data_IF_122889525704
#
_entry.id   IF_122889525704
#
_cell.length_a   1.000
_cell.length_b   1.000
_cell.length_c   1.000
_cell.angle_alpha   90.00
_cell.angle_beta   90.00
_cell.angle_gamma   90.00
#
_symmetry.space_group_name_H-M   'P 1'
#
loop_
_entity.id
_entity.type
_entity.pdbx_description
1 polymer ?
#
# COMPACT_ATOMS: atom_id res chain seq x y z
N UNK A 1 -31.60 15.98 -15.87
CA UNK A 1 -31.24 14.61 -15.26
C UNK A 1 -29.78 14.55 -16.07
N UNK A 2 -29.22 14.31 -17.55
CA UNK A 2 -28.57 13.79 -18.05
C UNK A 2 -27.14 14.53 -18.11
N UNK A 3 -27.29 16.37 -17.48
CA UNK A 3 -25.94 17.12 -17.31
C UNK A 3 -25.41 16.54 -15.75
N UNK A 4 -26.62 16.37 -14.85
CA UNK A 4 -25.53 15.61 -14.04
C UNK A 4 -25.20 14.66 -13.81
N UNK A 5 -25.41 13.46 -14.14
CA UNK A 5 -24.73 12.55 -15.00
C UNK A 5 -23.45 12.38 -15.46
N UNK A 6 -23.65 13.09 -16.43
CA UNK A 6 -22.25 13.70 -16.69
C UNK A 6 -20.81 14.18 -16.26
N UNK A 7 -21.19 15.18 -15.33
CA UNK A 7 -20.57 15.74 -14.24
C UNK A 7 -19.90 14.51 -13.69
N UNK A 8 -20.82 13.57 -13.38
CA UNK A 8 -20.57 12.44 -12.02
C UNK A 8 -19.62 11.54 -12.62
N UNK A 9 -19.68 11.56 -14.26
CA UNK A 9 -18.90 10.22 -14.73
C UNK A 9 -17.51 11.44 -14.86
N UNK A 10 -17.74 12.32 -15.50
CA UNK A 10 -16.40 12.92 -15.37
C UNK A 10 -15.59 12.98 -14.22
N UNK A 11 -16.01 12.98 -13.01
CA UNK A 11 -15.77 12.89 -11.63
C UNK A 11 -15.03 11.62 -11.42
N UNK A 12 -15.93 10.84 -11.64
CA UNK A 12 -15.31 9.34 -11.59
C UNK A 12 -13.94 9.36 -12.64
N UNK A 13 -13.63 9.49 -13.60
CA UNK A 13 -12.62 9.37 -14.33
C UNK A 13 -11.78 10.31 -14.05
N UNK A 14 -11.77 11.36 -13.67
CA UNK A 14 -10.87 12.16 -12.41
C UNK A 14 -9.92 11.34 -11.42
N UNK A 15 -11.10 11.06 -10.48
CA UNK A 15 -10.65 10.09 -9.56
C UNK A 15 -9.82 9.18 -9.91
N UNK A 16 -10.25 8.25 -10.64
CA UNK A 16 -9.70 7.01 -11.22
C UNK A 16 -7.86 7.47 -11.79
N UNK A 17 -7.83 8.54 -12.74
CA UNK A 17 -6.95 8.78 -13.08
C UNK A 17 -5.77 9.65 -12.07
N UNK A 18 -6.51 9.92 -10.72
CA UNK A 18 -5.71 10.46 -9.91
C UNK A 18 -5.28 10.05 -9.02
N UNK A 19 -5.80 8.64 -8.87
CA UNK A 19 -5.38 7.24 -8.24
C UNK A 19 -4.48 6.34 -8.68
N UNK A 20 -4.26 6.06 -9.92
CA UNK A 20 -3.39 5.96 -10.40
C UNK A 20 -2.00 6.32 -10.89
N UNK A 21 -1.94 8.19 -11.09
CA UNK A 21 -1.28 8.66 -10.37
C UNK A 21 -0.14 8.28 -9.87
N UNK A 22 -1.25 8.78 -8.26
CA UNK A 22 -0.78 8.21 -6.87
C UNK A 22 -0.20 7.09 -6.53
N UNK A 23 -0.85 5.92 -7.06
CA UNK A 23 -0.29 4.97 -7.23
C UNK A 23 1.05 4.74 -7.95
N UNK A 24 1.32 4.64 -9.08
CA UNK A 24 2.50 5.34 -9.99
C UNK A 24 3.34 5.89 -8.70
N UNK A 25 3.19 6.68 -8.32
CA UNK A 25 4.21 7.94 -7.44
C UNK A 25 4.88 7.42 -6.13
N UNK A 26 3.91 6.31 -5.24
CA UNK A 26 4.09 5.43 -4.34
C UNK A 26 4.85 4.99 -4.56
N UNK A 27 4.57 3.65 -5.54
CA UNK A 27 5.63 2.73 -6.11
C UNK A 27 7.00 3.45 -6.55
N UNK A 28 7.00 4.14 -6.96
CA UNK A 28 8.24 4.84 -7.43
C UNK A 28 9.10 5.71 -6.32
N UNK A 29 8.36 6.47 -5.14
CA UNK A 29 9.09 6.19 -4.17
C UNK A 29 9.90 5.12 -3.41
N UNK A 30 8.75 4.25 -2.91
CA UNK A 30 8.74 2.99 -2.29
C UNK A 30 10.72 2.43 -2.99
N UNK A 31 10.22 2.66 -4.21
CA UNK A 31 12.09 2.09 -4.90
C UNK A 31 12.82 2.84 -4.89
N UNK A 32 12.79 4.27 -4.78
CA UNK A 32 13.75 5.29 -5.13
C UNK A 32 14.33 5.42 -3.60
N UNK A 33 12.92 5.16 -2.41
CA UNK A 33 14.34 5.23 -0.90
C UNK A 33 14.61 3.97 -0.37
N UNK A 34 14.19 3.20 -1.07
CA UNK A 34 14.88 1.30 -0.64
C UNK A 34 15.70 1.22 -1.81
N UNK A 35 16.60 2.12 -2.72
CA UNK A 35 17.41 2.10 -3.34
C UNK A 35 17.23 0.64 -4.34
N UNK A 36 16.08 -0.02 -4.65
CA UNK A 36 15.78 -0.93 -5.84
C UNK A 36 15.61 -0.51 -6.92
N UNK A 37 16.32 -1.17 -7.58
CA UNK A 37 16.33 -0.93 -9.29
C UNK A 37 16.57 -2.25 -10.09
N UNK A 38 16.57 -2.29 -11.63
CA UNK A 38 16.63 -3.31 -12.41
C UNK A 38 15.31 -4.48 -12.03
N UNK A 39 16.13 -5.34 -11.73
CA UNK A 39 15.10 -6.54 -11.70
C UNK A 39 14.28 -6.58 -10.30
N UNK A 40 15.01 -5.92 -9.30
CA UNK A 40 14.76 -6.36 -7.67
C UNK A 40 13.27 -5.29 -7.89
N UNK A 41 12.81 -4.33 -8.50
CA UNK A 41 12.04 -3.11 -8.60
C UNK A 41 10.60 -3.56 -8.10
N UNK A 42 9.68 -3.02 -6.84
CA UNK A 42 8.98 -2.84 -6.14
C UNK A 42 7.82 -2.59 -7.38
N UNK A 43 6.78 -3.08 -7.61
CA UNK A 43 5.82 -2.82 -8.21
C UNK A 43 4.29 -2.73 -7.86
N UNK A 44 3.34 -1.86 -8.96
CA UNK A 44 2.09 -1.82 -8.63
C UNK A 44 1.46 -3.08 -8.34
N UNK A 45 1.66 -4.09 -8.79
CA UNK A 45 1.28 -5.82 -8.60
C UNK A 45 1.80 -6.16 -6.99
N UNK A 46 2.98 -5.99 -6.76
CA UNK A 46 3.37 -6.20 -5.53
C UNK A 46 2.79 -5.48 -3.99
N UNK A 47 2.66 -4.33 -4.49
CA UNK A 47 2.02 -3.77 -3.52
C UNK A 47 -0.10 -3.91 -3.52
N UNK A 48 -0.41 -4.25 -4.54
CA UNK A 48 -1.59 -4.57 -4.42
C UNK A 48 -2.00 -6.25 -3.75
N UNK A 49 -0.85 -6.57 -3.96
CA UNK A 49 -1.15 -8.05 -3.72
C UNK A 49 -0.72 -8.19 -2.69
N UNK A 50 0.14 -7.23 -1.77
CA UNK A 50 0.33 -7.08 -0.15
C UNK A 50 -0.87 -6.52 -0.06
N UNK A 51 -1.51 -5.15 0.22
CA UNK A 51 -2.56 -4.85 0.62
C UNK A 51 -4.11 -6.04 0.62
N UNK A 52 -4.08 -6.72 -0.30
CA UNK A 52 -5.33 -7.84 -0.25
C UNK A 52 -4.69 -8.66 0.70
N UNK A 53 -3.58 -9.39 0.52
CA UNK A 53 -3.47 -10.54 1.14
C UNK A 53 -2.41 -10.25 2.46
N UNK A 54 -2.08 -8.91 2.99
CA UNK A 54 -1.60 -8.90 4.19
C UNK A 54 -2.50 -8.28 5.37
N UNK A 55 -2.81 -9.79 6.45
CA UNK A 55 -3.98 -9.30 7.25
C UNK A 55 -3.38 -9.26 8.64
N UNK A 56 -3.67 -8.55 9.30
CA UNK A 56 -3.41 -8.60 11.02
C UNK A 56 -4.40 -8.92 11.54
N UNK A 57 -4.69 -9.86 12.65
CA UNK A 57 -5.50 -9.61 13.64
C UNK A 57 -4.76 -9.05 15.07
N UNK A 58 -5.73 -7.90 15.42
CA UNK A 58 -5.06 -7.22 16.35
C UNK A 58 -6.66 -8.06 17.55
N UNK A 59 -5.91 -8.18 18.33
CA UNK A 59 -7.11 -8.27 19.92
C UNK A 59 -6.16 -7.17 20.63
N UNK A 60 -7.43 -6.30 21.38
CA UNK A 60 -7.30 -5.37 21.74
C UNK A 60 -8.33 -5.27 23.55
N UNK A 61 -7.11 -5.06 24.46
CA UNK A 61 -8.14 -4.98 25.60
C UNK A 61 -7.80 -3.90 26.41
N UNK A 62 -8.67 -3.04 27.13
CA UNK A 62 -8.87 -1.63 27.44
C UNK A 62 -7.92 -0.84 26.58
N UNK A 63 -8.33 -0.44 25.71
CA UNK A 63 -7.91 0.21 24.51
C UNK A 63 -6.27 -0.46 24.10
N UNK A 64 -5.38 -1.41 24.62
CA UNK A 64 -4.21 -1.36 24.30
C UNK A 64 -4.19 -2.68 23.21
N UNK A 65 -3.30 -2.94 22.44
CA UNK A 65 -2.90 -3.98 21.71
C UNK A 65 -2.36 -4.67 22.63
N UNK A 66 -2.97 -6.38 23.24
CA UNK A 66 -2.62 -7.38 23.93
C UNK A 66 -1.75 -7.49 23.05
N UNK A 67 -2.06 -8.48 21.79
CA UNK A 67 -1.68 -9.72 21.15
C UNK A 67 -2.06 -9.32 19.61
N UNK A 68 -1.00 -9.51 18.93
CA UNK A 68 -0.87 -9.07 17.35
C UNK A 68 -0.74 -10.80 16.64
N UNK A 69 -1.30 -10.88 16.07
CA UNK A 69 -1.56 -12.34 15.08
C UNK A 69 -1.81 -12.38 13.91
N UNK A 70 -0.32 -12.01 13.05
CA UNK A 70 -0.35 -12.08 11.64
C UNK A 70 -0.56 -13.80 11.10
N UNK A 71 -1.44 -13.53 10.19
CA UNK A 71 -1.80 -14.61 9.02
C UNK A 71 -0.87 -14.72 8.18
N UNK A 72 0.05 -15.67 8.79
CA UNK A 72 1.62 -15.73 8.07
C UNK A 72 1.11 -17.35 7.64
N UNK A 73 0.86 -17.33 6.57
CA UNK A 73 0.82 -18.96 5.48
C UNK A 73 2.03 -18.93 4.71
N UNK A 74 3.01 -19.75 4.36
CA UNK A 74 4.06 -19.91 3.78
C UNK A 74 3.98 -19.52 2.25
N UNK A 75 2.62 -19.43 2.07
CA UNK A 75 2.47 -18.68 0.50
C UNK A 75 2.38 -16.93 0.47
N UNK A 76 2.38 -16.70 1.45
CA UNK A 76 2.34 -15.23 1.58
C UNK A 76 4.00 -14.28 2.15
N UNK A 77 4.82 -15.40 2.58
CA UNK A 77 6.02 -14.73 2.73
C UNK A 77 6.56 -13.63 2.10
N UNK A 78 6.44 -13.89 0.99
CA UNK A 78 7.14 -12.24 -0.46
C UNK A 78 5.80 -11.25 0.39
N UNK A 79 4.61 -11.50 0.78
CA UNK A 79 3.93 -10.80 0.84
C UNK A 79 3.94 -9.54 1.95
N UNK A 80 4.25 -10.34 3.28
CA UNK A 80 5.02 -9.83 4.30
C UNK A 80 6.41 -9.36 4.59
N UNK A 81 6.88 -9.84 3.18
CA UNK A 81 8.62 -8.71 2.89
C UNK A 81 8.46 -7.57 2.16
N UNK A 82 7.08 -7.57 1.35
CA UNK A 82 6.92 -6.81 0.75
C UNK A 82 6.32 -5.21 1.85
N UNK A 83 5.66 -5.69 2.80
CA UNK A 83 4.52 -5.25 4.00
C UNK A 83 5.93 -4.55 4.65
N UNK A 84 6.94 -5.31 5.76
CA UNK A 84 7.84 -4.82 6.66
C UNK A 84 9.09 -3.97 5.11
N UNK A 85 9.04 -4.15 4.15
CA UNK A 85 9.43 -2.87 2.99
C UNK A 85 9.14 -1.80 2.88
N UNK A 86 7.62 -1.64 2.66
CA UNK A 86 7.20 -0.25 2.96
C UNK A 86 7.27 0.14 4.45
N UNK A 87 6.97 -0.69 5.27
CA UNK A 87 7.42 0.29 6.96
C UNK A 87 8.37 0.39 7.33
N UNK A 88 9.67 -0.23 6.47
CA UNK A 88 10.81 0.51 6.88
C UNK A 88 10.88 1.84 5.55
N UNK A 89 10.49 1.78 4.66
CA UNK A 89 10.80 2.88 3.86
C UNK A 89 9.72 4.12 4.43
N UNK A 90 8.61 3.86 5.45
CA UNK A 90 7.66 4.93 6.05
C UNK A 90 8.44 5.16 7.33
N UNK A 91 8.95 4.45 8.35
CA UNK A 91 10.09 4.92 9.80
C UNK A 91 11.21 5.81 8.91
N UNK A 92 12.06 5.58 7.76
CA UNK A 92 12.59 6.70 7.30
C UNK A 92 12.46 7.86 7.03
N UNK A 93 11.15 8.44 6.39
CA UNK A 93 10.60 9.62 5.81
C UNK A 93 10.17 9.75 7.21
N UNK A 94 9.74 9.61 8.61
CA UNK A 94 9.68 9.40 10.21
C UNK A 94 10.35 10.67 10.66
N UNK A 95 11.77 10.05 10.27
CA UNK A 95 13.17 10.63 10.87
C UNK A 95 13.58 11.81 10.49
N UNK A 96 13.29 12.20 9.16
CA UNK A 96 13.15 13.61 8.26
C UNK A 96 12.41 14.24 8.83
N UNK A 97 11.56 14.29 9.71
CA UNK A 97 10.89 15.52 10.14
C UNK A 97 11.05 15.94 11.73
#
# INVERSE_FOLDING_TARGET
>A
MYLSTWKHIEGYICLCFLSLVLLKFLVFKINDLAGLSGKDKFTEGRLIDMMNNVKEIQEKFNNQITKTFELNDDNLSQNWDDYHLVEKVFELTKIKK
#
